data_IF_813613545700
#
_entry.id   IF_813613545700
#
_cell.length_a   1.000
_cell.length_b   1.000
_cell.length_c   1.000
_cell.angle_alpha   90.00
_cell.angle_beta   90.00
_cell.angle_gamma   90.00
#
_symmetry.space_group_name_H-M   'P 1'
#
loop_
_entity.id
_entity.type
_entity.pdbx_description
1 polymer ?
#
# COMPACT_ATOMS: atom_id res chain seq x y z
N UNK A 1 3.23 5.26 -41.34
CA UNK A 1 2.52 4.68 -40.14
C UNK A 1 4.08 5.06 -39.21
N UNK A 2 3.80 6.06 -38.94
CA UNK A 2 4.91 6.87 -37.80
C UNK A 2 3.87 6.43 -36.08
N UNK A 3 4.87 5.18 -35.59
CA UNK A 3 4.04 5.68 -34.02
C UNK A 3 4.48 6.53 -33.17
N UNK A 4 3.89 7.69 -32.79
CA UNK A 4 4.20 8.81 -32.29
C UNK A 4 4.60 7.90 -30.94
N UNK A 5 5.66 8.00 -30.35
CA UNK A 5 5.52 7.56 -28.85
C UNK A 5 5.21 8.21 -27.68
N UNK A 6 3.57 8.58 -27.76
CA UNK A 6 3.10 9.18 -26.38
C UNK A 6 3.54 8.98 -24.88
N UNK A 7 5.35 9.68 -25.09
CA UNK A 7 5.72 9.05 -23.76
C UNK A 7 4.89 10.92 -22.34
N UNK A 8 4.00 10.28 -22.24
CA UNK A 8 2.78 10.61 -21.12
C UNK A 8 4.18 10.87 -20.44
N UNK A 9 4.67 12.58 -20.26
CA UNK A 9 5.96 12.21 -18.84
C UNK A 9 4.96 12.45 -17.66
N UNK A 10 4.98 11.31 -17.10
CA UNK A 10 4.24 10.76 -15.94
C UNK A 10 5.87 10.87 -14.97
N UNK A 11 5.38 11.89 -14.47
CA UNK A 11 6.59 12.77 -13.24
C UNK A 11 6.76 11.43 -12.35
N UNK A 12 7.94 10.38 -12.07
CA UNK A 12 8.27 9.68 -11.39
C UNK A 12 8.81 10.31 -9.99
N UNK A 13 8.29 9.66 -8.97
CA UNK A 13 8.42 10.18 -7.48
C UNK A 13 6.88 9.99 -6.54
N UNK A 14 6.97 10.19 -5.64
CA UNK A 14 6.10 10.29 -4.38
C UNK A 14 5.33 11.60 -4.56
N UNK A 15 3.76 10.87 -4.53
CA UNK A 15 2.62 11.74 -4.86
C UNK A 15 1.75 12.10 -3.41
N UNK A 16 2.15 12.87 -2.79
CA UNK A 16 1.41 13.37 -1.49
C UNK A 16 0.14 14.12 -1.96
N UNK A 17 -0.75 14.03 -2.41
CA UNK A 17 -1.98 14.47 -2.24
C UNK A 17 -2.87 15.01 -1.26
N UNK A 18 -3.04 16.73 -0.94
CA UNK A 18 -3.96 17.03 0.44
C UNK A 18 -4.93 16.09 0.57
N UNK A 19 -5.69 15.16 -0.80
CA UNK A 19 -6.74 14.59 -0.38
C UNK A 19 -6.48 13.73 0.75
N UNK A 20 -4.91 13.08 0.37
CA UNK A 20 -4.62 11.80 1.20
C UNK A 20 -4.13 12.02 2.47
N UNK A 21 -3.65 13.57 2.56
CA UNK A 21 -3.83 13.86 4.01
C UNK A 21 -5.19 14.00 4.86
N UNK A 22 -5.85 14.72 3.88
CA UNK A 22 -7.12 14.87 4.73
C UNK A 22 -7.90 13.08 4.81
N UNK A 23 -7.66 12.55 4.19
CA UNK A 23 -8.23 10.96 4.41
C UNK A 23 -7.45 10.54 5.59
N UNK A 24 -6.04 10.69 5.46
CA UNK A 24 -5.47 9.87 6.77
C UNK A 24 -6.14 10.91 7.90
N UNK A 25 -6.36 11.57 8.11
CA UNK A 25 -6.77 12.50 9.41
C UNK A 25 -7.98 12.24 9.75
N UNK A 26 -9.18 12.37 8.57
CA UNK A 26 -10.62 11.52 8.48
C UNK A 26 -10.54 9.74 9.42
N UNK A 27 -9.94 9.59 8.44
CA UNK A 27 -9.34 7.63 9.04
C UNK A 27 -8.96 7.69 10.28
N UNK A 28 -8.27 8.68 10.80
CA UNK A 28 -7.40 8.46 12.52
C UNK A 28 -8.87 8.95 13.55
N UNK A 29 -9.82 10.25 12.78
CA UNK A 29 -10.77 10.39 13.64
C UNK A 29 -11.91 9.50 13.99
N UNK A 30 -11.86 8.75 12.65
CA UNK A 30 -12.96 7.55 12.78
C UNK A 30 -12.39 6.40 13.88
N UNK A 31 -11.24 6.39 13.50
CA UNK A 31 -10.68 4.91 14.48
C UNK A 31 -11.01 5.71 16.08
N UNK A 32 -10.71 7.16 16.39
CA UNK A 32 -10.80 6.88 17.64
C UNK A 32 -11.92 6.80 17.95
N UNK A 33 -13.47 7.37 16.95
CA UNK A 33 -14.56 7.58 17.58
C UNK A 33 -15.37 5.90 16.96
N UNK A 34 -14.83 5.13 16.91
CA UNK A 34 -15.48 3.98 16.38
C UNK A 34 -14.21 2.64 17.71
N UNK A 35 -13.10 3.35 18.22
CA UNK A 35 -12.42 2.88 19.18
C UNK A 35 -13.48 1.89 20.46
N UNK A 36 -13.99 2.28 20.88
CA UNK A 36 -15.09 1.83 22.09
C UNK A 36 -15.74 0.73 21.82
N UNK A 37 -16.20 0.55 20.38
CA UNK A 37 -17.27 -0.26 19.67
C UNK A 37 -16.33 -1.10 19.23
N UNK A 38 -15.69 -1.66 18.61
CA UNK A 38 -14.58 -1.98 17.92
C UNK A 38 -13.10 -2.56 18.60
N UNK A 39 -13.08 -2.65 19.82
CA UNK A 39 -11.57 -2.59 20.55
C UNK A 39 -10.82 -3.99 19.31
N UNK A 40 -11.26 -4.71 19.82
CA UNK A 40 -10.89 -5.63 18.85
C UNK A 40 -10.19 -5.65 17.54
N UNK A 41 -10.84 -4.99 16.87
CA UNK A 41 -10.49 -4.93 15.48
C UNK A 41 -10.33 -3.27 14.88
N UNK A 42 -10.37 -2.21 16.25
CA UNK A 42 -9.79 -1.08 15.60
C UNK A 42 -8.40 -0.82 14.73
N UNK A 43 -7.61 -1.47 15.08
CA UNK A 43 -6.55 -1.46 14.37
C UNK A 43 -5.99 -1.81 12.59
N UNK A 44 -7.20 -2.08 12.30
CA UNK A 44 -7.86 -2.51 11.24
C UNK A 44 -7.61 -1.55 10.13
N UNK A 45 -8.62 -0.04 10.66
CA UNK A 45 -8.98 0.65 9.83
C UNK A 45 -7.13 1.69 10.06
N UNK A 46 -6.53 2.04 10.59
CA UNK A 46 -4.98 2.86 10.20
C UNK A 46 -4.59 1.97 9.30
N UNK A 47 -4.59 0.24 9.64
CA UNK A 47 -3.66 -0.75 8.84
C UNK A 47 -4.22 -0.33 7.76
N UNK A 48 -5.06 -0.39 7.29
CA UNK A 48 -5.41 -0.94 5.72
C UNK A 48 -5.08 0.58 5.01
N UNK A 49 -5.81 1.53 5.88
CA UNK A 49 -5.64 3.45 5.48
C UNK A 49 -4.05 3.57 5.00
N UNK A 50 -3.07 2.93 5.49
CA UNK A 50 -2.01 3.10 6.07
C UNK A 50 -1.19 2.61 4.85
N UNK A 51 -1.46 1.33 4.59
CA UNK A 51 -1.02 0.45 3.26
C UNK A 51 -1.57 0.72 2.24
N UNK A 52 -2.90 1.43 1.86
CA UNK A 52 -3.36 1.57 0.53
C UNK A 52 -2.30 2.57 0.29
N UNK A 53 -2.38 4.21 1.08
CA UNK A 53 -1.81 5.09 0.63
C UNK A 53 0.26 4.96 0.26
N UNK A 54 0.51 3.69 1.19
CA UNK A 54 1.76 3.42 1.02
C UNK A 54 2.09 3.09 -0.59
N UNK A 55 0.90 2.04 -0.95
CA UNK A 55 1.01 1.47 -2.52
C UNK A 55 0.63 2.34 -3.19
N UNK A 56 -0.57 3.54 -3.18
CA UNK A 56 -0.94 4.27 -4.25
C UNK A 56 -0.09 5.40 -3.97
N UNK A 57 0.15 5.71 -3.43
CA UNK A 57 1.68 7.02 -3.33
C UNK A 57 2.38 7.01 -3.60
N UNK A 58 3.29 6.11 -2.29
CA UNK A 58 4.65 6.09 -2.26
C UNK A 58 5.36 4.96 -3.47
N UNK A 59 4.67 3.77 -3.70
CA UNK A 59 5.50 3.00 -4.75
C UNK A 59 4.71 3.13 -6.00
N UNK A 60 3.05 3.30 -5.80
CA UNK A 60 3.11 3.13 -6.55
C UNK A 60 2.71 1.75 -7.54
N UNK A 61 2.21 0.59 -6.54
CA UNK A 61 1.93 -0.81 -7.18
C UNK A 61 1.01 -0.92 -8.42
N UNK A 62 0.67 -1.94 -8.82
CA UNK A 62 -0.22 -2.04 -9.83
C UNK A 62 -1.27 -2.81 -9.20
N UNK A 63 -2.40 -1.95 -9.82
CA UNK A 63 -3.79 -2.69 -9.13
C UNK A 63 -4.01 -4.40 -9.21
N UNK A 64 -3.00 -5.19 -9.96
CA UNK A 64 -3.79 -6.30 -9.36
C UNK A 64 -2.85 -7.02 -8.19
N UNK A 65 -1.50 -6.47 -8.14
CA UNK A 65 -0.65 -6.75 -6.91
C UNK A 65 -1.57 -6.03 -5.91
N UNK A 66 -2.04 -4.95 -5.71
CA UNK A 66 -2.80 -4.01 -4.54
C UNK A 66 -3.95 -5.63 -4.24
N UNK A 67 -4.56 -6.07 -5.30
CA UNK A 67 -5.73 -6.78 -5.18
C UNK A 67 -5.45 -8.04 -4.35
N UNK A 68 -4.08 -9.15 -5.15
CA UNK A 68 -3.56 -9.86 -4.87
C UNK A 68 -3.26 -9.54 -2.80
N UNK A 69 -2.80 -8.49 -2.56
CA UNK A 69 -2.37 -7.88 -1.35
C UNK A 69 -3.92 -8.19 -0.21
N UNK A 70 -4.67 -7.36 -0.77
CA UNK A 70 -6.17 -7.17 0.17
C UNK A 70 -6.77 -8.87 -0.16
N UNK A 71 -6.90 -9.81 -1.21
CA UNK A 71 -7.07 -10.62 -0.88
C UNK A 71 -6.29 -11.66 0.35
N UNK A 72 -5.19 -11.57 0.43
CA UNK A 72 -4.62 -12.51 1.94
C UNK A 72 -4.79 -11.28 2.53
N UNK A 73 -4.74 -10.07 3.12
CA UNK A 73 -5.44 -9.47 4.15
C UNK A 73 -6.55 -9.96 4.13
N UNK A 74 -7.92 -10.20 3.65
CA UNK A 74 -8.79 -10.97 3.88
C UNK A 74 -8.97 -11.57 4.43
N UNK A 75 -8.39 -12.73 3.75
CA UNK A 75 -8.33 -14.37 4.30
C UNK A 75 -7.28 -14.40 5.84
N UNK A 76 -6.39 -13.04 5.92
CA UNK A 76 -5.99 -13.30 7.57
C UNK A 76 -7.10 -12.76 8.12
N UNK A 77 -7.62 -12.00 8.19
CA UNK A 77 -8.85 -11.00 8.88
C UNK A 77 -9.69 -12.45 9.37
N UNK A 78 -10.26 -13.48 7.98
CA UNK A 78 -11.03 -14.65 9.07
C UNK A 78 -10.65 -15.30 9.19
N UNK A 79 -8.72 -15.68 8.84
CA UNK A 79 -8.52 -16.49 9.96
C UNK A 79 -8.52 -16.28 11.30
N UNK A 80 -8.01 -15.02 12.20
CA UNK A 80 -7.79 -14.32 13.20
C UNK A 80 -9.41 -14.16 13.64
N UNK A 81 -10.46 -14.43 12.87
CA UNK A 81 -11.90 -14.15 13.31
C UNK A 81 -12.27 -15.37 13.92
N UNK A 82 -11.63 -16.42 13.48
CA UNK A 82 -12.35 -18.19 13.93
C UNK A 82 -11.43 -18.57 14.55
N UNK A 83 -9.60 -18.23 14.81
CA UNK A 83 -8.83 -18.59 15.94
C UNK A 83 -9.03 -18.04 16.85
N UNK A 84 -9.03 -16.66 17.01
CA UNK A 84 -9.49 -15.67 17.93
C UNK A 84 -7.37 -15.40 18.39
N UNK A 85 -6.88 -15.43 17.22
CA UNK A 85 -5.55 -15.02 17.57
C UNK A 85 -4.93 -13.48 17.48
N UNK A 86 -3.85 -13.23 18.40
CA UNK A 86 -3.63 -11.88 18.66
C UNK A 86 -3.37 -11.47 17.36
N UNK A 87 -3.67 -9.66 16.96
CA UNK A 87 -3.57 -8.88 16.06
C UNK A 87 -1.84 -9.03 15.25
N UNK A 88 -0.84 -9.38 16.38
CA UNK A 88 0.35 -9.53 15.73
C UNK A 88 0.55 -10.71 15.18
N UNK A 89 -0.01 -11.64 15.04
CA UNK A 89 -0.21 -12.63 14.09
C UNK A 89 -0.66 -12.42 13.18
N UNK A 90 -1.50 -11.87 12.73
CA UNK A 90 -2.01 -10.77 11.57
C UNK A 90 -0.73 -10.26 10.99
N UNK A 91 0.02 -8.94 11.71
CA UNK A 91 1.03 -8.35 11.29
C UNK A 91 1.96 -8.95 10.83
N UNK A 92 2.51 -10.53 11.62
CA UNK A 92 3.61 -10.96 10.94
C UNK A 92 3.25 -11.87 9.78
N UNK A 93 2.29 -12.23 9.30
CA UNK A 93 2.05 -12.58 7.79
C UNK A 93 1.79 -11.27 6.83
N UNK A 94 0.89 -10.45 7.34
CA UNK A 94 0.73 -9.32 6.57
C UNK A 94 2.13 -8.38 5.96
N UNK A 95 2.86 -8.18 7.27
CA UNK A 95 3.97 -7.26 6.50
C UNK A 95 5.13 -8.08 5.76
N UNK A 96 5.53 -9.28 5.63
CA UNK A 96 5.96 -10.19 4.42
C UNK A 96 5.47 -9.66 3.51
N UNK A 97 3.82 -9.87 3.51
CA UNK A 97 3.32 -10.08 2.33
C UNK A 97 3.35 -8.45 1.36
N UNK A 98 3.44 -7.35 2.61
CA UNK A 98 3.49 -5.85 1.89
C UNK A 98 4.83 -5.93 1.79
N UNK A 99 5.91 -6.59 2.42
CA UNK A 99 7.28 -5.96 1.65
C UNK A 99 7.45 -6.60 0.13
N UNK A 100 7.19 -8.01 0.05
CA UNK A 100 7.28 -8.65 -1.43
C UNK A 100 6.47 -8.18 -2.24
N UNK A 101 5.22 -7.58 -2.32
CA UNK A 101 4.59 -6.89 -3.01
C UNK A 101 5.03 -5.46 -3.32
N UNK A 102 5.98 -5.01 -2.32
CA UNK A 102 6.38 -3.66 -2.56
C UNK A 102 7.62 -3.71 -3.63
N UNK A 103 8.40 -5.17 -3.31
CA UNK A 103 9.89 -5.50 -3.80
C UNK A 103 9.72 -5.97 -5.30
N UNK A 104 8.53 -6.94 -5.07
CA UNK A 104 8.19 -7.40 -6.99
C UNK A 104 7.33 -5.87 -7.65
N UNK A 105 7.35 -4.96 -6.97
CA UNK A 105 7.04 -3.33 -7.83
C UNK A 105 8.06 -2.79 -8.01
N UNK A 106 9.00 -2.91 -7.16
CA UNK A 106 10.17 -1.96 -7.08
C UNK A 106 11.10 -2.91 -8.22
N UNK A 107 11.40 -4.27 -8.10
CA UNK A 107 11.74 -4.57 -9.24
C UNK A 107 11.50 -4.59 -10.86
N UNK A 108 10.18 -4.46 -10.93
CA UNK A 108 9.47 -4.49 -11.85
C UNK A 108 9.87 -2.92 -12.95
N UNK A 109 10.08 -3.42 -14.12
CA UNK A 109 10.71 -3.04 -15.01
C UNK A 109 9.78 -0.85 -15.55
N UNK A 110 8.45 -1.55 -15.27
CA UNK A 110 7.47 -0.27 -14.85
C UNK A 110 7.22 0.38 -13.29
N UNK A 111 8.38 0.67 -12.82
CA UNK A 111 8.64 1.20 -11.36
C UNK A 111 8.00 2.67 -11.55
N UNK A 112 7.48 3.41 -10.91
CA UNK A 112 7.92 4.91 -10.65
C UNK A 112 7.75 5.35 -9.42
N UNK A 113 7.66 4.90 -8.55
CA UNK A 113 7.53 4.91 -6.93
C UNK A 113 9.12 6.15 -6.93
N UNK A 114 9.00 6.00 -5.62
CA UNK A 114 9.71 7.38 -4.54
C UNK A 114 11.45 6.51 -5.05
N UNK A 115 11.44 5.74 -4.96
CA UNK A 115 12.97 5.01 -5.04
C UNK A 115 13.55 4.97 -6.70
N UNK A 116 12.76 6.03 -7.63
CA UNK A 116 12.68 5.53 -9.36
C UNK A 116 14.20 6.11 -9.47
N UNK A 117 14.45 7.35 -8.97
CA UNK A 117 15.65 8.68 -9.71
C UNK A 117 16.95 7.63 -9.04
N UNK A 118 16.93 6.85 -7.71
CA UNK A 118 17.90 5.32 -7.38
C UNK A 118 18.38 4.92 -8.09
N UNK A 119 17.26 3.72 -8.23
CA UNK A 119 17.07 2.66 -9.37
C UNK A 119 17.66 3.40 -10.85
N UNK A 120 17.24 4.47 -11.49
CA UNK A 120 17.59 5.07 -12.30
C UNK A 120 18.98 5.86 -12.72
N UNK A 121 19.83 6.45 -11.91
CA UNK A 121 20.87 7.45 -11.24
C UNK A 121 21.99 6.23 -11.07
N UNK A 122 22.03 5.11 -11.35
CA UNK A 122 22.86 4.08 -11.40
C UNK A 122 23.45 3.54 -12.50
N UNK A 123 22.23 3.88 -13.29
CA UNK A 123 22.43 4.00 -14.80
C UNK A 123 22.85 4.86 -15.56
N UNK A 124 23.48 5.70 -15.20
CA UNK A 124 24.22 6.55 -15.98
C UNK A 124 25.35 7.14 -15.23
N UNK A 125 26.77 6.17 -15.69
CA UNK A 125 27.82 6.18 -16.08
C UNK A 125 28.72 5.33 -17.27
#
# INVERSE_FOLDING_TARGET
MLKLPLTSSKKPGFRLSIVDVVFILFSGVATYIVYPYLLSFTWIIPLVVGHFFLFCNVFRVRRNLELLWAAVFCGNIIVHFYTHFSWTTVLMVQIPATVLVITLQIISPNYRGIFYKWKNGYTIK
#
